data_IF_975646395999
#
_entry.id   IF_975646395999
#
_cell.length_a   1.000
_cell.length_b   1.000
_cell.length_c   1.000
_cell.angle_alpha   90.00
_cell.angle_beta   90.00
_cell.angle_gamma   90.00
#
_symmetry.space_group_name_H-M   'P 1'
#
loop_
_entity.id
_entity.type
_entity.pdbx_description
1 polymer ?
#
# COMPACT_ATOMS: atom_id res chain seq x y z
N UNK A 1 -19.81 9.30 27.87
CA UNK A 1 -18.87 8.06 26.78
C UNK A 1 -17.32 9.63 26.49
N UNK A 2 -17.53 11.02 26.08
CA UNK A 2 -15.82 11.55 25.89
C UNK A 2 -15.55 11.76 27.20
N UNK A 3 -16.27 12.23 27.83
CA UNK A 3 -15.79 12.61 29.48
C UNK A 3 -15.29 11.73 30.22
N UNK A 4 -16.36 10.48 30.17
CA UNK A 4 -15.34 9.35 30.79
C UNK A 4 -14.27 8.55 30.23
N UNK A 5 -14.43 8.75 28.77
CA UNK A 5 -13.26 8.19 28.32
C UNK A 5 -12.06 9.36 28.67
N UNK A 6 -11.92 10.22 28.91
CA UNK A 6 -11.15 11.47 29.56
C UNK A 6 -11.13 11.29 30.66
N UNK A 7 -11.39 11.08 31.75
CA UNK A 7 -11.33 10.40 33.37
C UNK A 7 -10.50 9.03 33.42
N UNK A 8 -10.98 8.43 32.76
CA UNK A 8 -10.08 6.77 32.85
C UNK A 8 -8.99 6.90 31.89
N UNK A 9 -8.32 7.91 31.26
CA UNK A 9 -6.94 8.44 31.02
C UNK A 9 -6.47 9.25 31.66
N UNK A 10 -6.59 9.85 32.70
CA UNK A 10 -5.94 10.58 34.03
C UNK A 10 -4.88 9.45 34.47
N UNK A 11 -3.76 10.21 35.52
CA UNK A 11 -2.70 9.49 35.90
C UNK A 11 -1.78 9.25 35.16
N UNK A 12 -1.80 9.18 33.58
CA UNK A 12 -0.85 9.21 33.01
C UNK A 12 -0.38 10.80 32.79
N UNK A 13 1.19 10.60 32.35
CA UNK A 13 1.92 11.76 31.95
C UNK A 13 3.28 11.28 31.78
N UNK A 14 4.13 12.49 31.11
CA UNK A 14 5.26 12.67 30.62
C UNK A 14 6.24 12.01 31.44
N UNK A 15 7.21 10.88 31.46
CA UNK A 15 8.14 10.24 32.21
C UNK A 15 9.27 11.56 32.22
N UNK A 16 10.09 11.58 33.60
CA UNK A 16 10.99 12.58 33.38
C UNK A 16 11.09 14.21 32.46
N UNK A 17 9.81 14.28 32.94
CA UNK A 17 9.21 16.22 32.04
C UNK A 17 10.40 17.01 31.96
N UNK A 18 11.32 17.40 32.53
CA UNK A 18 12.39 18.44 32.77
C UNK A 18 13.50 17.68 31.33
N UNK A 19 13.72 16.65 31.74
CA UNK A 19 14.58 16.43 30.68
C UNK A 19 13.87 15.89 29.21
N UNK A 20 12.95 15.76 29.04
CA UNK A 20 11.63 15.96 27.58
C UNK A 20 11.42 17.35 27.24
N UNK A 21 11.25 18.17 28.01
CA UNK A 21 11.09 19.19 27.42
C UNK A 21 12.39 20.27 26.93
N UNK A 22 14.14 19.82 27.47
CA UNK A 22 15.07 19.86 27.47
C UNK A 22 15.29 19.41 25.78
N UNK A 23 14.64 18.21 25.95
CA UNK A 23 14.92 17.52 24.28
C UNK A 23 13.76 18.10 23.28
N UNK A 24 12.88 18.57 23.51
CA UNK A 24 11.50 18.92 22.86
C UNK A 24 12.25 20.27 22.42
N UNK A 25 13.14 21.47 23.30
CA UNK A 25 13.64 22.67 22.69
C UNK A 25 14.56 22.61 21.58
N UNK A 26 15.33 21.35 21.55
CA UNK A 26 16.19 20.96 20.44
C UNK A 26 15.91 20.33 19.54
N UNK A 27 15.09 18.89 20.06
CA UNK A 27 15.00 18.53 18.39
C UNK A 27 13.37 18.99 18.02
N UNK A 28 12.70 18.73 17.01
CA UNK A 28 11.01 18.94 16.35
C UNK A 28 10.38 18.12 17.33
N UNK A 29 9.09 18.61 17.73
CA UNK A 29 7.51 18.24 18.74
C UNK A 29 7.00 17.70 17.73
N UNK A 30 7.18 18.34 15.77
CA UNK A 30 6.04 17.56 15.08
C UNK A 30 6.36 16.27 14.68
N UNK A 31 5.61 16.24 14.11
CA UNK A 31 4.76 14.63 14.50
C UNK A 31 6.03 13.23 14.48
N UNK A 32 6.81 13.48 13.42
CA UNK A 32 7.92 12.86 13.25
C UNK A 32 9.61 13.04 14.43
N UNK A 33 9.45 13.82 15.11
CA UNK A 33 10.53 13.56 15.91
C UNK A 33 11.43 12.94 16.38
N UNK A 34 12.84 13.30 16.62
CA UNK A 34 13.67 12.47 16.98
C UNK A 34 13.59 12.12 18.65
N UNK A 35 12.62 12.36 18.98
CA UNK A 35 12.01 12.18 20.26
C UNK A 35 11.72 10.91 20.84
N UNK A 36 12.40 10.28 21.69
CA UNK A 36 11.75 8.78 21.99
C UNK A 36 10.80 9.39 23.04
N UNK A 37 9.88 9.64 23.86
CA UNK A 37 8.85 10.19 24.23
C UNK A 37 9.17 8.76 25.43
N UNK A 38 8.71 9.36 27.20
CA UNK A 38 8.52 8.20 28.17
C UNK A 38 7.47 8.57 28.72
N UNK A 39 6.76 7.43 29.20
CA UNK A 39 5.45 7.43 29.75
C UNK A 39 5.55 7.31 31.72
N UNK A 40 4.68 7.67 32.31
CA UNK A 40 4.82 7.05 33.19
C UNK A 40 2.81 7.34 33.67
N UNK A 41 2.64 6.54 34.85
CA UNK A 41 1.56 6.71 35.49
C UNK A 41 1.56 6.93 36.96
N UNK A 42 0.83 7.89 37.18
CA UNK A 42 0.78 8.61 38.77
C UNK A 42 -0.78 8.19 39.09
N UNK A 43 -0.86 7.24 40.43
CA UNK A 43 -2.18 6.95 40.85
C UNK A 43 -3.08 7.56 41.44
N UNK A 44 -2.07 8.72 42.09
CA UNK A 44 -2.44 10.17 42.70
C UNK A 44 -3.36 10.94 41.76
N UNK A 45 -2.92 11.17 40.45
CA UNK A 45 -3.54 11.64 39.19
C UNK A 45 -4.70 10.91 38.73
N UNK A 46 -4.85 9.82 39.03
CA UNK A 46 -6.28 9.39 38.25
C UNK A 46 -7.23 9.47 39.55
N UNK A 47 -8.55 9.32 38.25
CA UNK A 47 -10.04 9.69 38.65
C UNK A 47 -10.24 8.21 38.91
N UNK A 48 -10.09 7.64 40.22
CA UNK A 48 -10.77 6.96 40.63
C UNK A 48 -12.28 6.60 40.89
N UNK A 49 -13.10 7.53 40.49
CA UNK A 49 -14.25 7.44 40.43
C UNK A 49 -14.93 6.46 39.68
N UNK A 50 -16.19 6.27 39.78
CA UNK A 50 -16.80 5.07 38.87
C UNK A 50 -17.32 6.10 37.48
N UNK A 51 -17.07 5.13 36.53
CA UNK A 51 -17.00 5.54 34.97
C UNK A 51 -18.41 4.83 34.35
N UNK A 52 -19.19 5.18 33.57
CA UNK A 52 -19.92 5.22 32.71
C UNK A 52 -19.50 5.28 31.20
N UNK A 53 -19.33 4.37 30.26
CA UNK A 53 -18.66 3.82 29.18
C UNK A 53 -19.37 3.08 28.03
N UNK A 54 -19.72 3.37 26.87
CA UNK A 54 -20.36 2.38 25.99
C UNK A 54 -21.34 1.49 26.47
N UNK A 55 -22.06 1.70 28.39
CA UNK A 55 -22.88 0.72 28.79
C UNK A 55 -22.68 0.10 29.14
N UNK A 56 -21.52 0.09 29.81
CA UNK A 56 -20.60 -0.73 30.90
C UNK A 56 -20.34 0.57 31.96
N UNK A 57 -20.56 -0.20 34.03
CA UNK A 57 -20.17 0.82 34.27
C UNK A 57 -18.51 0.12 35.13
N UNK A 58 -17.82 1.09 35.69
CA UNK A 58 -16.99 0.44 36.78
C UNK A 58 -15.75 1.69 36.91
N UNK A 59 -15.03 1.35 37.72
CA UNK A 59 -13.78 1.96 38.17
C UNK A 59 -12.98 1.67 36.91
N UNK A 60 -12.94 2.73 35.69
CA UNK A 60 -12.13 1.91 34.55
C UNK A 60 -10.99 2.62 34.21
N UNK A 61 -10.09 2.74 34.05
CA UNK A 61 -8.55 2.87 33.43
C UNK A 61 -8.64 2.92 31.97
N UNK A 62 -7.74 3.65 31.38
CA UNK A 62 -7.16 3.66 29.68
C UNK A 62 -7.41 2.96 29.07
N UNK A 63 -6.89 1.52 29.92
CA UNK A 63 -6.64 -0.03 29.50
C UNK A 63 -7.76 -0.57 29.40
N UNK A 64 -8.79 -0.23 30.36
CA UNK A 64 -10.31 -0.88 30.38
C UNK A 64 -11.43 -0.20 29.51
N UNK A 65 -11.01 0.76 28.97
CA UNK A 65 -11.62 2.06 28.13
C UNK A 65 -11.43 0.77 27.00
N UNK A 66 -10.24 0.44 26.46
CA UNK A 66 -9.57 0.40 25.40
C UNK A 66 -10.19 -1.40 25.06
N UNK A 67 -10.42 -1.89 26.25
CA UNK A 67 -11.36 -3.65 26.11
C UNK A 67 -12.43 -3.17 25.96
N UNK A 68 -13.48 -2.09 26.67
CA UNK A 68 -14.65 -2.24 25.68
C UNK A 68 -14.54 -1.47 24.70
N UNK A 69 -13.44 -1.04 23.80
CA UNK A 69 -13.75 -0.54 22.51
C UNK A 69 -13.60 -1.69 21.75
N UNK A 70 -12.50 -2.34 22.36
CA UNK A 70 -12.36 -3.94 21.06
C UNK A 70 -14.26 -4.14 21.27
N UNK A 71 -14.38 -4.33 22.11
CA UNK A 71 -16.06 -5.41 22.18
C UNK A 71 -17.01 -4.69 21.29
N UNK A 72 -17.08 -3.35 20.69
CA UNK A 72 -18.03 -2.98 20.00
C UNK A 72 -17.83 -3.52 18.25
N UNK A 73 -18.98 -3.90 18.18
CA UNK A 73 -19.38 -4.26 16.97
C UNK A 73 -18.65 -3.28 15.31
N UNK A 74 -18.74 -1.51 15.88
CA UNK A 74 -18.03 -0.33 15.10
C UNK A 74 -16.58 -1.05 15.24
N UNK A 75 -16.05 -1.15 15.94
CA UNK A 75 -14.30 -1.81 16.11
C UNK A 75 -14.32 -2.75 15.11
N UNK A 76 -15.17 -3.82 15.09
CA UNK A 76 -14.76 -5.05 14.06
C UNK A 76 -15.00 -4.61 12.57
N UNK A 77 -16.14 -3.69 12.78
CA UNK A 77 -16.67 -3.14 11.19
C UNK A 77 -15.03 -2.58 10.78
N UNK A 78 -15.04 -1.44 11.10
CA UNK A 78 -14.21 0.05 11.05
C UNK A 78 -12.44 -0.56 10.27
N UNK A 79 -12.26 -1.90 11.31
CA UNK A 79 -10.72 -2.76 10.82
C UNK A 79 -11.05 -3.62 9.60
N UNK A 80 -12.31 -4.20 9.61
CA UNK A 80 -12.62 -4.75 8.29
C UNK A 80 -12.64 -4.19 7.31
N UNK A 81 -12.98 -2.76 7.00
CA UNK A 81 -13.05 -2.29 6.08
C UNK A 81 -11.72 -1.30 5.45
N UNK A 82 -11.21 -1.20 6.49
CA UNK A 82 -9.65 -0.76 6.52
C UNK A 82 -8.89 -2.15 5.73
N UNK A 83 -8.83 -3.35 6.72
CA UNK A 83 -8.31 -4.51 5.18
C UNK A 83 -8.82 -4.42 4.26
N UNK A 84 -10.33 -4.94 4.18
CA UNK A 84 -10.74 -4.91 2.86
C UNK A 84 -10.03 -3.98 1.69
N UNK A 85 -10.30 -2.58 2.03
CA UNK A 85 -9.83 -1.61 1.23
C UNK A 85 -8.17 -1.59 1.33
N UNK A 86 -7.41 -2.22 1.80
CA UNK A 86 -6.07 -1.90 1.34
C UNK A 86 -5.59 -3.59 0.92
N UNK A 87 -6.11 -4.49 0.90
CA UNK A 87 -5.75 -5.71 0.49
C UNK A 87 -7.14 -6.26 -0.65
N UNK A 88 -7.86 -5.83 -0.70
CA UNK A 88 -9.13 -6.67 -2.22
C UNK A 88 -9.56 -5.32 -3.22
N UNK A 89 -9.73 -4.02 -2.42
CA UNK A 89 -10.45 -3.11 -3.37
C UNK A 89 -10.43 -1.95 -3.36
N UNK A 90 -10.91 -1.07 -3.74
CA UNK A 90 -10.83 0.70 -3.14
C UNK A 90 -12.18 0.57 -2.48
N UNK A 91 -11.83 1.45 -1.24
CA UNK A 91 -13.33 1.94 -0.99
C UNK A 91 -13.49 3.22 -0.41
N UNK A 92 -14.79 3.88 -0.41
CA UNK A 92 -15.03 4.95 -0.48
C UNK A 92 -14.27 5.99 0.49
N UNK A 93 -13.90 7.27 0.98
CA UNK A 93 -12.84 7.93 1.79
C UNK A 93 -13.40 7.49 3.05
N UNK A 94 -12.52 7.32 4.31
CA UNK A 94 -12.87 7.10 5.43
C UNK A 94 -14.14 7.95 6.51
N UNK A 95 -14.00 9.41 5.78
CA UNK A 95 -15.03 10.09 6.17
C UNK A 95 -16.20 9.71 5.74
N UNK A 96 -16.68 9.50 5.09
CA UNK A 96 -18.03 9.01 4.23
C UNK A 96 -18.70 7.43 4.77
N UNK A 97 -17.80 6.50 5.24
CA UNK A 97 -18.12 5.12 5.87
C UNK A 97 -19.07 5.21 6.53
N UNK A 98 -19.77 6.37 7.47
CA UNK A 98 -20.97 6.40 8.55
C UNK A 98 -22.28 6.67 7.43
N UNK A 99 -22.18 6.64 6.35
CA UNK A 99 -23.31 7.40 5.04
C UNK A 99 -22.96 6.69 3.92
N UNK A 100 -22.03 5.91 3.92
CA UNK A 100 -21.70 5.21 2.32
C UNK A 100 -21.41 3.51 3.09
N UNK A 101 -22.47 2.74 2.31
CA UNK A 101 -22.09 1.18 2.63
C UNK A 101 -20.76 0.66 2.04
N UNK A 102 -20.11 0.06 2.42
CA UNK A 102 -18.83 -0.79 1.68
C UNK A 102 -19.35 -1.25 0.26
N UNK A 103 -18.35 -1.65 -0.50
CA UNK A 103 -18.42 -2.11 -1.52
C UNK A 103 -18.74 -3.17 -1.55
N UNK A 104 -18.41 -4.42 -0.48
CA UNK A 104 -18.76 -5.75 -0.40
C UNK A 104 -19.40 -5.65 1.39
N UNK A 105 -20.29 -6.36 1.64
CA UNK A 105 -20.94 -5.96 3.06
C UNK A 105 -20.31 -7.40 3.51
N UNK A 106 -20.78 -8.23 2.24
CA UNK A 106 -20.77 -9.42 2.84
C UNK A 106 -19.07 -9.96 3.49
N UNK A 107 -17.83 -9.00 2.36
CA UNK A 107 -16.74 -9.40 3.22
C UNK A 107 -16.43 -8.61 4.15
N UNK A 108 -16.75 -7.78 4.65
CA UNK A 108 -16.89 -6.76 5.52
C UNK A 108 -17.63 -7.68 7.06
N UNK A 109 -18.58 -8.38 6.71
CA UNK A 109 -19.06 -9.18 7.79
C UNK A 109 -18.55 -10.28 8.10
N UNK A 110 -17.88 -11.61 7.25
CA UNK A 110 -17.19 -11.98 7.46
C UNK A 110 -16.07 -11.70 8.42
N UNK A 111 -14.95 -10.47 7.91
CA UNK A 111 -13.61 -10.23 8.26
C UNK A 111 -13.81 -9.99 9.87
N UNK A 112 -15.53 -9.20 9.98
CA UNK A 112 -16.23 -8.93 11.99
C UNK A 112 -16.47 -10.06 12.22
N UNK A 113 -17.06 -11.14 11.93
CA UNK A 113 -16.75 -12.22 12.83
C UNK A 113 -15.72 -13.08 13.16
N UNK A 114 -14.97 -13.18 12.16
CA UNK A 114 -13.27 -13.58 12.43
C UNK A 114 -12.78 -12.51 13.18
N UNK A 115 -13.27 -11.30 13.47
CA UNK A 115 -12.64 -10.35 14.87
C UNK A 115 -12.47 -11.37 15.48
N UNK A 116 -14.63 -11.57 15.93
CA UNK A 116 -14.89 -11.97 17.48
C UNK A 116 -14.91 -13.44 17.54
N UNK A 117 -14.70 -14.12 16.64
CA UNK A 117 -14.60 -15.83 16.83
C UNK A 117 -13.07 -15.72 17.45
N UNK A 118 -11.57 -14.79 17.22
CA UNK A 118 -10.87 -14.85 17.82
C UNK A 118 -10.20 -14.58 19.02
N UNK A 119 -11.34 -13.89 19.40
CA UNK A 119 -10.97 -12.95 20.47
C UNK A 119 -10.31 -11.81 20.11
N UNK A 120 -10.71 -10.97 19.28
CA UNK A 120 -10.04 -10.03 18.37
C UNK A 120 -8.74 -10.06 17.92
N UNK A 121 -8.65 -10.90 17.10
CA UNK A 121 -6.78 -10.98 16.45
C UNK A 121 -7.04 -10.72 15.18
N UNK A 122 -6.19 -9.62 15.15
CA UNK A 122 -5.68 -9.28 13.59
C UNK A 122 -5.30 -10.24 12.53
N UNK A 123 -4.24 -10.77 12.94
CA UNK A 123 -3.87 -12.21 12.37
C UNK A 123 -4.56 -13.35 11.84
N UNK A 124 -5.68 -13.18 12.52
CA UNK A 124 -6.68 -14.31 12.04
C UNK A 124 -7.82 -13.67 11.33
N UNK A 125 -8.24 -12.68 11.30
CA UNK A 125 -8.83 -11.93 9.95
C UNK A 125 -7.75 -11.83 8.85
N UNK A 126 -6.57 -11.82 9.33
CA UNK A 126 -5.78 -11.73 8.05
C UNK A 126 -5.84 -13.01 7.17
N UNK A 127 -5.82 -14.03 7.77
CA UNK A 127 -5.96 -15.48 7.67
C UNK A 127 -7.11 -15.69 6.77
N UNK A 128 -7.98 -15.10 7.56
CA UNK A 128 -9.42 -15.07 6.66
C UNK A 128 -9.40 -14.28 5.64
N UNK A 129 -8.64 -13.22 5.21
CA UNK A 129 -9.03 -12.34 4.34
C UNK A 129 -8.28 -13.02 2.96
N UNK A 130 -7.03 -13.32 3.24
CA UNK A 130 -6.36 -13.57 1.83
C UNK A 130 -6.55 -15.61 1.82
N UNK A 131 -7.66 -15.93 1.90
CA UNK A 131 -8.04 -17.12 1.69
C UNK A 131 -9.20 -17.55 1.55
N UNK A 132 -10.13 -16.02 1.83
CA UNK A 132 -11.71 -16.04 1.13
C UNK A 132 -11.51 -15.44 -0.36
N UNK A 133 -12.82 -16.31 -0.66
CA UNK A 133 -13.30 -16.59 -2.32
C UNK A 133 -13.22 -14.98 -3.10
N UNK A 134 -13.53 -13.49 -2.02
CA UNK A 134 -13.47 -12.56 -2.64
C UNK A 134 -11.93 -12.06 -2.80
N UNK A 135 -11.42 -12.08 -1.91
CA UNK A 135 -9.80 -11.94 -2.35
C UNK A 135 -9.00 -12.63 -3.74
N UNK A 136 -9.50 -13.62 -3.60
CA UNK A 136 -8.85 -14.91 -4.94
C UNK A 136 -10.33 -14.15 -5.97
N UNK A 137 -11.09 -13.66 -6.21
CA UNK A 137 -11.80 -13.22 -7.05
C UNK A 137 -10.95 -12.65 -8.42
N UNK A 138 -11.17 -12.81 -9.85
CA UNK A 138 -10.67 -12.42 -10.84
C UNK A 138 -10.78 -11.24 -10.90
N UNK A 139 -12.07 -10.44 -10.46
CA UNK A 139 -12.45 -9.26 -9.90
C UNK A 139 -11.45 -8.21 -9.25
N UNK A 140 -11.32 -8.56 -8.32
CA UNK A 140 -9.80 -8.21 -7.03
C UNK A 140 -8.48 -8.35 -7.91
N UNK A 141 -8.57 -8.54 -8.94
CA UNK A 141 -6.52 -8.90 -9.05
C UNK A 141 -7.05 -7.11 -10.19
N UNK A 142 -6.11 -6.46 -9.80
CA UNK A 142 -5.31 -5.03 -10.80
C UNK A 142 -7.03 -3.99 -10.12
N UNK A 143 -7.97 -4.56 -9.29
CA UNK A 143 -8.60 -4.28 -9.20
C UNK A 143 -8.48 -2.41 -8.91
N UNK A 144 -7.12 -2.72 -7.51
CA UNK A 144 -7.04 -1.03 -7.05
C UNK A 144 -5.80 -0.21 -7.96
N UNK A 145 -5.46 1.29 -8.09
CA UNK A 145 -4.54 1.82 -8.15
C UNK A 145 -3.34 1.86 -7.20
N UNK A 146 -2.55 1.24 -7.96
CA UNK A 146 -1.08 1.27 -6.71
C UNK A 146 -0.97 2.61 -6.25
N UNK A 147 -0.47 2.93 -5.05
CA UNK A 147 -0.24 4.24 -4.33
C UNK A 147 1.04 4.17 -4.81
N UNK A 148 1.62 5.65 -5.05
CA UNK A 148 2.50 6.07 -5.53
C UNK A 148 3.69 5.63 -4.64
N UNK A 149 3.85 5.34 -3.08
CA UNK A 149 5.12 4.42 -3.09
C UNK A 149 5.43 3.37 -3.37
N UNK A 150 3.94 2.58 -3.21
CA UNK A 150 3.79 1.09 -4.17
C UNK A 150 4.37 0.72 -5.31
N UNK A 151 4.23 1.94 -6.59
CA UNK A 151 4.95 1.90 -7.52
C UNK A 151 6.41 2.19 -7.46
N UNK A 152 6.92 3.28 -6.85
CA UNK A 152 8.47 3.64 -7.00
C UNK A 152 8.97 2.37 -6.15
N UNK A 153 8.60 1.75 -5.54
CA UNK A 153 9.21 0.42 -4.51
C UNK A 153 9.23 -1.07 -5.50
N UNK A 154 7.39 -1.35 -5.92
CA UNK A 154 7.71 -2.36 -7.05
C UNK A 154 8.48 -1.97 -8.17
N UNK A 155 8.63 -1.02 -8.78
CA UNK A 155 9.71 -1.11 -10.04
C UNK A 155 11.21 -0.68 -9.27
N UNK A 156 11.50 -0.42 -8.51
CA UNK A 156 12.87 -0.35 -7.79
C UNK A 156 13.51 -1.99 -7.46
N UNK A 157 12.55 -2.85 -7.19
CA UNK A 157 12.39 -4.14 -6.57
C UNK A 157 12.35 -4.73 -7.99
N UNK A 158 11.52 -4.58 -9.36
CA UNK A 158 11.87 -4.81 -10.75
C UNK A 158 13.65 -5.14 -11.07
N UNK A 159 13.56 -3.17 -10.91
CA UNK A 159 15.15 -3.15 -11.55
C UNK A 159 16.62 -3.71 -10.78
N UNK A 160 15.96 -4.07 -9.62
CA UNK A 160 17.55 -4.77 -8.41
C UNK A 160 17.78 -3.59 -7.90
N UNK A 161 17.36 -2.54 -7.65
CA UNK A 161 17.68 -1.30 -7.05
C UNK A 161 17.72 -1.12 -5.64
N UNK A 162 17.93 -2.26 -4.90
CA UNK A 162 17.67 -2.31 -3.36
C UNK A 162 18.58 -3.33 -2.47
N UNK A 163 19.32 -3.23 -3.17
CA UNK A 163 20.77 -4.14 -2.41
C UNK A 163 21.53 -3.26 -1.34
N UNK A 164 21.43 -1.85 -1.57
CA UNK A 164 22.31 -1.12 -0.66
C UNK A 164 21.38 0.01 -0.78
N UNK A 165 21.15 1.34 0.18
CA UNK A 165 21.43 2.94 0.99
C UNK A 165 22.01 3.46 -1.12
N UNK A 166 21.50 4.21 -1.88
CA UNK A 166 22.06 4.73 -3.07
C UNK A 166 22.17 6.20 -3.26
N UNK A 167 22.65 7.32 -3.56
CA UNK A 167 22.47 8.54 -3.12
C UNK A 167 20.70 8.71 -4.23
N UNK A 168 20.61 7.74 -5.62
CA UNK A 168 19.45 7.75 -6.19
C UNK A 168 18.01 7.94 -5.78
N UNK A 169 18.23 6.91 -4.39
CA UNK A 169 16.73 6.91 -3.88
C UNK A 169 16.56 8.09 -3.00
N UNK A 170 17.02 9.29 -3.06
CA UNK A 170 16.49 10.86 -2.94
C UNK A 170 15.96 11.57 -4.01
N UNK A 171 16.30 10.89 -5.24
CA UNK A 171 15.87 11.20 -6.59
C UNK A 171 14.30 9.84 -6.87
N UNK A 172 14.39 9.03 -5.81
CA UNK A 172 13.22 7.96 -6.48
C UNK A 172 11.93 8.10 -5.09
N UNK A 173 12.74 8.92 -4.04
CA UNK A 173 11.72 9.28 -2.92
C UNK A 173 11.04 11.06 -3.45
N UNK A 174 11.82 11.52 -3.96
CA UNK A 174 10.90 13.07 -5.02
C UNK A 174 9.80 12.51 -6.15
N UNK A 175 10.06 11.13 -6.63
CA UNK A 175 8.80 10.47 -7.90
C UNK A 175 7.98 10.60 -7.32
N UNK A 176 7.95 9.72 -6.39
CA UNK A 176 6.40 9.29 -5.30
C UNK A 176 6.02 10.91 -5.00
N UNK A 177 7.01 11.90 -4.63
CA UNK A 177 6.19 13.23 -4.08
C UNK A 177 5.56 13.85 -5.07
N UNK A 178 6.01 13.79 -6.49
CA UNK A 178 5.77 13.97 -7.81
C UNK A 178 4.12 13.85 -8.09
N UNK A 179 4.09 12.66 -7.52
CA UNK A 179 2.81 11.83 -7.90
C UNK A 179 1.87 12.12 -6.70
N UNK A 180 2.26 12.29 -5.37
CA UNK A 180 1.18 13.02 -4.65
C UNK A 180 1.39 12.45 -2.99
N UNK A 181 2.09 11.88 -3.14
CA UNK A 181 2.61 10.65 -1.75
C UNK A 181 3.96 11.18 -1.21
N UNK A 182 3.97 11.51 -0.12
CA UNK A 182 5.30 11.90 0.60
C UNK A 182 4.99 11.06 1.92
N UNK A 183 6.23 10.37 2.25
CA UNK A 183 6.31 9.25 3.31
C UNK A 183 6.37 9.99 4.54
N UNK A 184 5.49 9.70 5.45
CA UNK A 184 5.54 10.15 6.88
C UNK A 184 4.61 11.30 6.61
N UNK A 185 4.07 12.28 5.91
CA UNK A 185 3.30 13.07 5.45
C UNK A 185 1.77 12.88 5.06
N UNK A 186 1.26 12.63 5.41
CA UNK A 186 -0.47 12.33 5.36
C UNK A 186 -1.25 13.61 5.01
N UNK A 187 -1.84 13.83 4.02
CA UNK A 187 -2.35 15.32 3.96
C UNK A 187 -3.47 15.62 5.19
N UNK A 188 -4.30 14.20 6.01
CA UNK A 188 -4.55 14.39 7.31
C UNK A 188 -4.57 13.70 8.55
N UNK A 189 -5.01 13.58 9.47
CA UNK A 189 -5.44 12.49 10.29
C UNK A 189 -5.74 10.89 10.07
N UNK A 190 -6.62 11.22 8.83
CA UNK A 190 -6.90 9.85 8.16
C UNK A 190 -6.40 9.39 7.01
N UNK A 191 -4.79 9.99 6.73
CA UNK A 191 -3.88 8.87 6.08
C UNK A 191 -4.32 9.77 4.59
N UNK A 192 -3.29 9.02 3.41
CA UNK A 192 -3.70 9.10 1.96
C UNK A 192 -5.18 9.08 1.62
N UNK A 193 -5.91 9.33 0.93
CA UNK A 193 -6.72 9.10 -0.17
C UNK A 193 -6.33 7.78 -1.15
N UNK A 194 -7.36 6.61 -1.34
CA UNK A 194 -6.83 5.39 -2.18
C UNK A 194 -7.46 5.61 -3.58
N UNK A 195 -6.98 4.76 -4.65
CA UNK A 195 -7.69 4.34 -5.76
C UNK A 195 -7.14 5.40 -6.82
N UNK A 196 -8.52 5.80 -7.52
CA UNK A 196 -8.19 6.76 -8.42
C UNK A 196 -8.27 8.16 -7.99
N UNK A 197 -8.05 8.30 -6.89
CA UNK A 197 -7.28 9.62 -6.13
C UNK A 197 -6.07 9.54 -6.86
N UNK A 198 -5.21 9.07 -6.91
CA UNK A 198 -3.86 8.56 -7.43
C UNK A 198 -3.70 9.45 -8.74
N UNK A 199 -5.02 9.50 -9.76
CA UNK A 199 -4.75 9.48 -10.92
C UNK A 199 -5.60 10.82 -11.76
N UNK A 200 -4.66 11.78 -11.91
CA UNK A 200 -4.99 12.69 -12.44
C UNK A 200 -4.02 13.48 -14.08
N UNK A 201 -4.32 14.09 -14.84
CA UNK A 201 -3.52 13.97 -16.46
C UNK A 201 -2.45 14.47 -16.19
N UNK A 202 -1.79 15.07 -14.62
CA UNK A 202 0.24 15.12 -14.82
C UNK A 202 0.27 13.87 -13.79
N UNK A 203 -0.11 13.87 -12.78
CA UNK A 203 0.55 12.41 -12.14
C UNK A 203 0.14 11.12 -12.91
N UNK A 204 -0.47 10.67 -13.55
CA UNK A 204 -0.37 10.09 -14.73
C UNK A 204 0.82 9.71 -15.41
N UNK A 205 1.29 10.68 -16.24
CA UNK A 205 2.54 10.85 -17.19
C UNK A 205 3.68 10.88 -16.19
N UNK A 206 3.48 11.21 -15.19
CA UNK A 206 4.80 11.05 -13.87
C UNK A 206 5.22 9.55 -13.68
N UNK A 207 4.14 8.63 -13.59
CA UNK A 207 3.68 7.38 -13.19
C UNK A 207 4.31 6.84 -14.56
N UNK A 208 3.86 6.92 -15.37
CA UNK A 208 4.37 5.87 -16.72
C UNK A 208 5.69 6.73 -17.39
N UNK A 209 6.09 7.63 -17.08
CA UNK A 209 7.62 8.18 -17.19
C UNK A 209 8.66 7.78 -16.51
N UNK A 210 8.01 7.76 -15.10
CA UNK A 210 9.33 6.47 -14.00
C UNK A 210 9.01 5.48 -14.45
N UNK A 211 8.33 4.92 -14.57
CA UNK A 211 7.93 3.17 -14.65
C UNK A 211 9.08 2.63 -15.88
N UNK A 212 8.34 3.38 -17.19
CA UNK A 212 9.15 3.50 -18.71
C UNK A 212 10.09 3.69 -18.53
N UNK A 213 10.81 4.52 -18.37
CA UNK A 213 12.25 4.55 -17.89
C UNK A 213 13.39 4.01 -17.25
N UNK A 214 12.43 3.37 -16.06
CA UNK A 214 13.25 2.66 -14.82
C UNK A 214 13.26 0.97 -16.06
N UNK A 215 12.52 0.51 -15.88
CA UNK A 215 12.33 -0.81 -16.72
C UNK A 215 13.13 -0.53 -17.86
N UNK A 216 13.27 0.39 -19.17
CA UNK A 216 14.06 0.39 -20.15
C UNK A 216 15.02 0.50 -20.11
N UNK A 217 15.74 0.55 -19.17
CA UNK A 217 17.15 0.44 -19.18
C UNK A 217 17.75 -0.69 -18.68
N UNK A 218 18.06 -1.16 -19.39
CA UNK A 218 19.05 -2.46 -19.54
C UNK A 218 20.42 -2.48 -19.32
N UNK A 219 21.10 -1.07 -18.54
CA UNK A 219 21.76 -1.20 -17.82
C UNK A 219 21.25 -2.09 -16.31
N UNK A 220 19.93 -1.58 -15.54
CA UNK A 220 19.54 -1.94 -14.44
C UNK A 220 19.65 -3.53 -14.13
N UNK A 221 20.41 -4.40 -12.98
CA UNK A 221 20.60 -5.51 -12.93
C UNK A 221 19.22 -6.05 -13.17
N UNK A 222 18.38 -5.87 -12.23
CA UNK A 222 16.75 -6.94 -12.21
C UNK A 222 16.54 -6.61 -14.31
N UNK A 223 16.69 -5.42 -14.62
CA UNK A 223 16.49 -5.73 -15.97
C UNK A 223 17.34 -6.84 -17.22
N UNK A 224 18.62 -6.44 -16.62
CA UNK A 224 19.40 -7.52 -17.20
C UNK A 224 19.32 -8.87 -16.80
N UNK A 225 18.57 -9.11 -16.04
CA UNK A 225 18.23 -10.78 -15.46
C UNK A 225 17.09 -11.12 -16.37
N UNK A 226 15.86 -9.93 -16.44
CA UNK A 226 14.72 -10.80 -17.03
C UNK A 226 15.00 -10.88 -18.60
N UNK A 227 15.98 -9.65 -19.36
CA UNK A 227 16.15 -10.00 -20.78
C UNK A 227 17.16 -10.92 -20.73
N UNK A 228 17.89 -11.28 -19.60
CA UNK A 228 19.08 -12.38 -20.02
C UNK A 228 17.98 -14.35 -20.19
N UNK A 229 17.33 -13.96 -18.94
CA UNK A 229 15.59 -14.90 -18.87
C UNK A 229 14.98 -15.18 -20.22
N UNK A 230 14.64 -14.55 -20.95
CA UNK A 230 13.91 -13.56 -22.11
C UNK A 230 14.96 -14.53 -23.26
N UNK A 231 15.61 -13.67 -22.92
CA UNK A 231 17.12 -13.79 -24.33
C UNK A 231 17.07 -15.50 -24.80
N UNK A 232 17.36 -16.61 -23.29
CA UNK A 232 17.63 -17.81 -23.09
C UNK A 232 16.32 -18.91 -23.79
N UNK A 233 15.07 -18.06 -23.70
CA UNK A 233 13.93 -18.66 -23.89
C UNK A 233 13.48 -18.48 -25.58
N UNK A 234 13.99 -17.37 -26.01
CA UNK A 234 13.79 -17.32 -27.60
C UNK A 234 14.08 -17.70 -28.25
N UNK A 235 13.74 -18.02 -29.37
CA UNK A 235 14.44 -18.53 -31.11
C UNK A 235 14.11 -17.69 -32.08
N UNK A 236 14.74 -18.16 -32.98
CA UNK A 236 14.70 -17.18 -34.62
C UNK A 236 13.48 -17.51 -34.90
N UNK A 237 12.25 -18.68 -34.34
CA UNK A 237 11.28 -18.43 -35.26
C UNK A 237 10.01 -17.61 -33.58
N UNK A 238 10.42 -17.20 -32.76
CA UNK A 238 9.55 -16.27 -32.10
C UNK A 238 8.64 -15.91 -32.72
N UNK A 239 7.44 -15.38 -32.47
CA UNK A 239 6.54 -14.77 -32.93
C UNK A 239 6.92 -12.93 -31.46
N UNK A 240 5.74 -12.00 -32.18
CA UNK A 240 5.46 -11.05 -31.80
C UNK A 240 4.76 -11.52 -30.22
N UNK A 241 3.57 -12.22 -30.55
CA UNK A 241 3.02 -12.33 -29.26
C UNK A 241 3.38 -13.00 -28.35
N UNK A 242 4.25 -14.40 -28.52
CA UNK A 242 5.35 -14.99 -27.42
C UNK A 242 6.20 -14.23 -27.08
N UNK A 243 7.11 -13.39 -27.73
CA UNK A 243 7.67 -11.85 -27.08
C UNK A 243 7.16 -11.15 -25.26
N UNK A 244 5.75 -10.60 -26.13
CA UNK A 244 5.20 -10.18 -25.29
C UNK A 244 4.64 -10.74 -24.24
N UNK A 245 4.23 -12.03 -24.51
CA UNK A 245 3.94 -12.82 -23.10
C UNK A 245 5.18 -13.17 -22.39
N UNK A 246 6.22 -12.95 -22.65
CA UNK A 246 7.17 -13.81 -22.16
C UNK A 246 7.53 -12.28 -21.31
N UNK A 247 7.17 -11.14 -21.69
CA UNK A 247 7.74 -9.61 -21.06
C UNK A 247 6.42 -9.58 -19.91
N UNK A 248 5.43 -9.77 -20.12
CA UNK A 248 4.23 -9.95 -19.62
C UNK A 248 4.49 -10.42 -18.07
N UNK A 249 5.17 -11.65 -18.28
CA UNK A 249 5.17 -12.97 -17.53
C UNK A 249 6.56 -12.37 -16.49
N UNK A 250 7.37 -11.70 -16.94
CA UNK A 250 8.49 -10.98 -16.20
C UNK A 250 8.31 -10.31 -15.71
N UNK A 251 7.63 -9.09 -15.72
CA UNK A 251 7.08 -7.78 -14.77
C UNK A 251 6.47 -7.90 -13.83
N UNK A 252 5.74 -9.59 -13.63
CA UNK A 252 5.02 -10.03 -12.89
C UNK A 252 3.67 -10.85 -13.33
N UNK A 253 3.84 -11.73 -14.05
CA UNK A 253 2.55 -12.47 -14.91
C UNK A 253 1.82 -11.11 -15.22
N UNK A 254 1.58 -9.99 -15.42
CA UNK A 254 0.62 -9.12 -15.97
C UNK A 254 -0.79 -9.51 -16.56
N UNK A 255 -1.99 -9.27 -16.63
CA UNK A 255 -3.13 -9.58 -17.31
C UNK A 255 -3.42 -8.43 -17.92
N UNK A 256 -3.50 -8.07 -19.44
CA UNK A 256 -3.85 -7.04 -20.00
C UNK A 256 -5.27 -7.30 -20.88
N UNK A 257 -5.70 -5.63 -20.93
CA UNK A 257 -6.48 -5.92 -22.06
C UNK A 257 -6.30 -6.16 -23.15
N UNK A 258 -7.33 -6.28 -24.07
CA UNK A 258 -6.76 -7.29 -25.66
C UNK A 258 -6.47 -6.26 -26.54
N UNK A 259 -7.34 -4.74 -26.27
CA UNK A 259 -6.41 -3.66 -26.89
C UNK A 259 -5.65 -3.53 -26.35
N UNK A 260 -5.09 -3.22 -25.24
CA UNK A 260 -3.36 -3.20 -24.75
C UNK A 260 -2.27 -4.48 -25.84
N UNK A 261 -3.13 -5.27 -25.20
CA UNK A 261 -2.17 -6.68 -25.87
C UNK A 261 -1.79 -6.37 -26.87
N UNK A 262 -3.07 -6.25 -28.43
CA UNK A 262 -2.42 -6.07 -29.40
C UNK A 262 -1.53 -4.67 -29.83
N UNK A 263 -1.64 -3.49 -29.11
CA UNK A 263 -0.50 -2.38 -29.05
C UNK A 263 0.41 -3.01 -29.31
N UNK A 264 0.85 -3.78 -27.87
CA UNK A 264 2.22 -4.05 -27.69
C UNK A 264 2.75 -5.16 -28.81
N UNK A 265 1.82 -6.28 -28.85
CA UNK A 265 2.06 -6.79 -30.14
C UNK A 265 2.34 -6.25 -31.31
N UNK A 266 2.01 -5.12 -32.12
CA UNK A 266 2.06 -4.30 -33.12
C UNK A 266 3.35 -3.88 -32.76
N UNK A 267 3.69 -3.46 -31.39
CA UNK A 267 5.15 -2.50 -31.16
C UNK A 267 5.94 -3.15 -31.64
N UNK A 268 5.90 -5.18 -30.60
CA UNK A 268 7.24 -5.64 -30.79
C UNK A 268 7.35 -5.80 -32.66
N UNK A 269 6.44 -6.42 -32.85
CA UNK A 269 6.19 -6.68 -34.87
C UNK A 269 7.13 -5.94 -35.18
N UNK A 270 6.76 -4.85 -35.18
CA UNK A 270 7.79 -3.43 -36.19
C UNK A 270 9.51 -3.32 -35.46
N UNK A 271 9.47 -4.11 -34.70
CA UNK A 271 11.13 -3.83 -33.84
C UNK A 271 12.06 -5.08 -34.16
N UNK A 272 11.25 -6.11 -34.40
CA UNK A 272 12.07 -7.25 -34.99
C UNK A 272 12.87 -6.80 -36.25
N UNK A 273 14.35 -6.99 -35.57
CA UNK A 273 15.62 -7.36 -36.87
C UNK A 273 15.53 -8.54 -37.71
N UNK A 274 16.19 -8.45 -38.45
CA UNK A 274 16.22 -9.52 -39.56
C UNK A 274 16.77 -10.83 -39.02
N UNK A 275 15.77 -12.08 -39.15
CA UNK A 275 16.09 -13.65 -38.77
C UNK A 275 17.19 -14.07 -37.70
N UNK A 276 17.15 -13.39 -36.96
CA UNK A 276 18.42 -14.43 -35.80
C UNK A 276 17.69 -13.88 -34.09
N UNK A 277 16.39 -13.97 -34.05
CA UNK A 277 15.44 -13.88 -32.78
C UNK A 277 15.54 -12.02 -32.43
N UNK A 278 14.16 -11.60 -31.08
CA UNK A 278 14.67 -10.23 -30.99
C UNK A 278 16.12 -10.02 -30.09
N UNK A 279 16.83 -9.02 -30.40
CA UNK A 279 17.93 -8.84 -29.94
C UNK A 279 17.40 -8.18 -28.89
N UNK A 280 18.33 -8.06 -27.57
CA UNK A 280 18.31 -7.28 -26.18
C UNK A 280 17.64 -6.36 -25.67
N UNK A 281 18.34 -5.32 -26.54
CA UNK A 281 17.25 -4.12 -27.14
C UNK A 281 16.03 -3.82 -27.68
N UNK A 282 15.91 -4.35 -27.99
CA UNK A 282 14.13 -4.55 -28.31
C UNK A 282 13.36 -5.73 -27.67
N UNK A 283 13.74 -6.30 -26.61
CA UNK A 283 13.31 -6.71 -25.65
C UNK A 283 13.65 -5.97 -24.84
N UNK A 284 14.42 -4.84 -24.04
CA UNK A 284 14.15 -4.02 -23.16
C UNK A 284 13.34 -2.63 -23.46
N UNK A 285 13.09 -2.58 -24.82
CA UNK A 285 12.08 -1.51 -25.15
C UNK A 285 10.71 -2.10 -25.38
N UNK A 286 10.22 -3.56 -25.52
CA UNK A 286 9.36 -4.09 -25.06
C UNK A 286 8.69 -4.09 -23.84
N UNK A 287 9.70 -4.57 -22.91
CA UNK A 287 9.67 -4.24 -21.34
C UNK A 287 9.39 -2.55 -20.99
N UNK A 288 9.66 -1.82 -21.59
CA UNK A 288 9.45 -0.49 -21.57
C UNK A 288 8.06 -0.10 -21.44
N UNK A 289 7.66 -0.28 -22.54
CA UNK A 289 6.01 -0.37 -23.03
C UNK A 289 4.93 -1.09 -22.57
N UNK A 290 5.70 -2.33 -21.78
CA UNK A 290 4.67 -2.93 -20.66
C UNK A 290 5.19 -1.80 -19.37
N UNK A 291 5.95 -1.81 -18.85
CA UNK A 291 5.90 -0.47 -17.65
C UNK A 291 4.82 0.77 -18.06
N UNK A 292 4.86 0.88 -19.15
CA UNK A 292 3.79 2.39 -19.58
C UNK A 292 2.03 1.69 -19.74
N UNK A 293 2.14 0.50 -19.65
CA UNK A 293 0.47 0.17 -19.28
C UNK A 293 -0.42 0.96 -18.45
N UNK A 294 -1.45 0.93 -18.26
CA UNK A 294 -3.04 1.52 -17.42
C UNK A 294 -2.81 -0.07 -16.66
N UNK A 295 -2.25 -1.40 -16.63
CA UNK A 295 -2.46 -2.78 -16.63
C UNK A 295 -1.41 -3.09 -15.23
N UNK A 296 0.00 -2.06 -15.64
CA UNK A 296 1.00 -2.01 -14.93
C UNK A 296 1.03 -0.60 -13.55
N UNK A 297 -0.24 0.24 -13.75
CA UNK A 297 -0.13 0.83 -12.91
C UNK A 297 -1.30 0.38 -11.53
N UNK A 298 -1.85 -0.71 -11.83
CA UNK A 298 -2.41 -1.14 -11.03
C UNK A 298 -2.31 -2.80 -10.43
N UNK A 299 -2.53 -2.91 -9.34
CA UNK A 299 -2.33 -4.13 -7.86
C UNK A 299 -3.38 -5.24 -7.95
#
# INVERSE_FOLDING_TARGET
>A
DIKECARAFTGWTIANREYMELRSQRDSDWPYGRISWHFEFHPEDHDDGEKEFLGERGNFTGEDIIDIICKQPATARFISRHLYSFFVADEPPVPEWPYTEPADPQAIETLSRAYFDSGYNIGAMLGVLFNSDFFKAPESRYAKVKSPVELVAGVLRLTGEFDRPRYEILERFSQASYMGQILNNPPSVEGWHTGTDWLNSGTLVERINFASKQIGDATKPGIQSMVDRISAEMTESTSAERLVDACLEAVGALDVEEDTRRVLVDFSARGGGSGQGPDRQHIADVLQMVGATQEFQRA
#
